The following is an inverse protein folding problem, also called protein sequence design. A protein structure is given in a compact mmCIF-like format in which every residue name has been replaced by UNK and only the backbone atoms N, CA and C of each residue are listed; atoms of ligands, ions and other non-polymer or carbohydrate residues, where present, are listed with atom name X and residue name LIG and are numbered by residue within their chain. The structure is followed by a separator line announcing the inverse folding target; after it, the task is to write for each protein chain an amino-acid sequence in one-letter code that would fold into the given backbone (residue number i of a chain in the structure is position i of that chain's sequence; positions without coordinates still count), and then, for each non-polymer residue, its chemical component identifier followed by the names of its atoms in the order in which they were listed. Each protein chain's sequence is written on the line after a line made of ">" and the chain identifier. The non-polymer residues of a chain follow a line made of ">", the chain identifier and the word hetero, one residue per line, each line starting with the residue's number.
data_IF_753148782061
#
_entry.id   IF_753148782061
#
_cell.length_a   1.000
_cell.length_b   1.000
_cell.length_c   1.000
_cell.angle_alpha   90.00
_cell.angle_beta   90.00
_cell.angle_gamma   90.00
#
_symmetry.space_group_name_H-M   'P 1'
#
loop_
_entity.id
_entity.type
_entity.pdbx_description
1 polymer ?
#
# COMPACT_ATOMS: atom_id res chain seq x y z
N UNK A 1 11.90 -6.23 10.52
CA UNK A 1 11.27 -4.78 9.73
C UNK A 1 10.83 -5.46 8.12
N UNK A 2 11.43 -6.36 7.48
CA UNK A 2 11.10 -6.56 6.16
C UNK A 2 10.59 -8.24 6.30
N UNK A 3 10.68 -8.76 6.87
CA UNK A 3 10.53 -10.56 7.10
C UNK A 3 8.84 -10.53 7.63
N UNK A 4 8.29 -9.45 8.55
CA UNK A 4 6.74 -9.08 8.70
C UNK A 4 6.20 -8.88 7.82
N UNK A 5 6.64 -8.60 6.44
CA UNK A 5 5.42 -8.26 5.33
C UNK A 5 5.41 -9.02 4.36
N UNK A 6 5.92 -10.66 4.69
CA UNK A 6 5.64 -11.81 4.09
C UNK A 6 4.63 -12.29 4.20
N UNK A 7 3.99 -13.14 3.98
CA UNK A 7 2.66 -14.07 3.47
C UNK A 7 1.60 -13.29 3.36
N UNK A 8 0.74 -13.66 4.14
CA UNK A 8 -0.81 -12.99 3.47
C UNK A 8 -1.32 -12.02 4.20
N UNK A 9 -1.23 -10.83 3.17
CA UNK A 9 -1.83 -9.56 3.23
C UNK A 9 -3.21 -9.08 2.91
N UNK A 10 -4.17 -9.20 3.94
CA UNK A 10 -5.37 -8.95 3.56
C UNK A 10 -5.46 -7.45 3.47
N UNK A 11 -6.37 -6.94 2.27
CA UNK A 11 -6.91 -5.34 1.68
C UNK A 11 -8.03 -5.91 2.82
N UNK A 12 -8.41 -4.80 3.68
CA UNK A 12 -9.20 -4.41 4.58
C UNK A 12 -10.28 -3.66 4.12
N UNK A 13 -11.57 -3.85 3.75
CA UNK A 13 -12.55 -3.49 3.56
C UNK A 13 -13.44 -2.18 4.74
N UNK A 14 -13.92 -1.36 4.63
CA UNK A 14 -15.02 -0.11 4.66
C UNK A 14 -16.43 -0.82 4.60
N UNK A 15 -16.44 -1.26 6.26
CA UNK A 15 -18.12 -1.41 6.03
C UNK A 15 -18.68 -0.94 6.21
N UNK A 16 -19.94 -0.17 5.50
CA UNK A 16 -20.80 0.31 5.49
C UNK A 16 -22.55 0.59 6.15
N UNK A 17 -22.63 1.22 6.89
CA UNK A 17 -24.22 0.68 7.62
C UNK A 17 -25.17 1.18 6.31
N UNK A 18 -26.34 0.97 6.41
CA UNK A 18 -27.59 1.44 5.72
C UNK A 18 -27.62 2.40 5.38
N UNK A 19 -27.20 3.73 6.11
CA UNK A 19 -27.03 5.16 6.19
C UNK A 19 -25.98 5.69 5.37
N UNK A 20 -25.09 4.54 4.94
CA UNK A 20 -23.79 5.18 4.47
C UNK A 20 -22.59 5.57 5.33
N UNK A 21 -23.10 5.44 6.66
CA UNK A 21 -21.81 5.40 7.46
C UNK A 21 -21.13 4.19 8.13
N UNK A 22 -19.40 4.71 8.71
CA UNK A 22 -18.83 3.12 8.32
C UNK A 22 -19.61 2.37 9.60
N UNK A 23 -19.69 1.31 9.55
CA UNK A 23 -19.66 -0.05 10.41
C UNK A 23 -19.14 -0.07 11.26
N UNK A 24 -18.17 0.57 12.23
CA UNK A 24 -17.29 -0.02 13.01
C UNK A 24 -17.31 -0.79 14.18
N UNK A 25 -18.18 -1.77 14.00
CA UNK A 25 -18.93 -2.96 14.70
C UNK A 25 -18.69 -4.09 13.76
N UNK A 26 -19.01 -4.11 12.80
CA UNK A 26 -18.23 -5.02 11.67
C UNK A 26 -16.95 -4.93 11.02
N UNK A 27 -16.66 -4.01 10.69
CA UNK A 27 -14.96 -4.00 10.82
C UNK A 27 -14.23 -4.63 12.58
N UNK A 28 -14.60 -4.27 13.66
CA UNK A 28 -14.19 -4.95 14.35
C UNK A 28 -13.76 -6.27 14.26
N UNK A 29 -14.97 -6.57 14.01
CA UNK A 29 -15.53 -8.11 13.70
C UNK A 29 -13.99 -8.87 12.82
N UNK A 30 -14.38 -7.70 11.45
CA UNK A 30 -13.45 -8.72 10.45
C UNK A 30 -12.06 -8.41 10.84
N UNK A 31 -11.81 -7.54 11.89
CA UNK A 31 -10.21 -7.50 12.30
C UNK A 31 -9.91 -8.99 13.20
N UNK A 32 -11.07 -8.88 14.12
CA UNK A 32 -10.60 -10.19 15.02
C UNK A 32 -10.56 -11.02 13.76
N UNK A 33 -11.67 -11.61 13.30
CA UNK A 33 -11.50 -12.80 12.33
C UNK A 33 -9.89 -12.54 11.78
N UNK A 34 -9.56 -11.61 10.90
CA UNK A 34 -8.00 -11.85 10.42
C UNK A 34 -7.01 -12.16 11.11
N UNK A 35 -7.09 -11.38 12.23
CA UNK A 35 -6.25 -12.04 13.21
C UNK A 35 -6.17 -13.09 14.01
N UNK A 36 -7.55 -13.57 14.17
CA UNK A 36 -7.74 -14.89 14.70
C UNK A 36 -7.40 -16.33 14.05
N UNK A 37 -7.44 -16.22 12.80
CA UNK A 37 -7.51 -16.87 11.53
C UNK A 37 -6.17 -17.00 10.54
N UNK A 38 -4.86 -16.42 11.40
CA UNK A 38 -3.34 -16.13 10.73
C UNK A 38 -3.18 -15.14 9.59
N UNK A 39 -3.68 -14.34 9.40
CA UNK A 39 -3.38 -13.50 8.61
C UNK A 39 -2.11 -12.68 8.91
N UNK A 40 -1.19 -12.66 7.87
CA UNK A 40 0.12 -11.98 8.37
C UNK A 40 0.52 -10.66 8.75
N UNK A 41 -0.58 -9.65 8.15
CA UNK A 41 -0.23 -8.35 8.21
C UNK A 41 -1.80 -8.23 7.49
N UNK A 42 -2.02 -6.80 7.59
CA UNK A 42 -3.60 -5.85 6.99
C UNK A 42 -2.86 -4.63 6.28
N UNK A 43 -3.99 -4.25 5.36
CA UNK A 43 -3.79 -3.05 4.75
C UNK A 43 -4.84 -2.52 4.94
N UNK A 44 -4.75 -1.27 5.33
CA UNK A 44 -5.77 -0.40 5.77
C UNK A 44 -5.91 0.87 4.66
N UNK A 45 -7.07 1.22 4.59
CA UNK A 45 -6.97 2.21 3.27
C UNK A 45 -6.15 2.22 1.61
N UNK A 46 -6.38 0.73 1.42
CA UNK A 46 -5.78 0.40 0.31
C UNK A 46 -7.08 0.34 -0.60
N UNK A 47 -7.07 0.36 -1.77
CA UNK A 47 -8.07 0.12 -2.90
C UNK A 47 -9.62 -1.19 -1.92
N UNK A 48 -9.20 -1.83 -1.57
CA UNK A 48 -10.36 -2.62 -1.39
C UNK A 48 -11.50 -1.39 0.08
N UNK A 49 -10.62 -1.12 0.85
CA UNK A 49 -11.29 -0.45 1.45
C UNK A 49 -12.15 0.74 1.01
N UNK A 50 -11.66 1.55 -0.19
CA UNK A 50 -12.67 2.41 -1.22
C UNK A 50 -12.40 4.04 -0.43
N UNK A 51 -10.74 4.20 -0.30
CA UNK A 51 -10.63 5.27 0.52
C UNK A 51 -10.75 6.21 -0.50
N UNK A 52 -11.16 6.74 -1.90
CA UNK A 52 -11.66 7.97 -2.92
C UNK A 52 -13.28 8.19 -2.11
N UNK A 53 -13.81 7.32 -1.49
CA UNK A 53 -14.74 7.89 -1.22
C UNK A 53 -15.45 8.15 -0.01
N UNK A 54 -13.83 8.24 0.88
CA UNK A 54 -13.72 8.75 2.48
C UNK A 54 -13.22 10.33 2.47
N UNK A 55 -14.13 10.76 3.83
CA UNK A 55 -13.30 11.86 3.54
C UNK A 55 -12.38 11.87 4.14
N UNK A 56 -11.32 12.99 4.74
CA UNK A 56 -10.08 12.86 5.35
C UNK A 56 -10.61 12.63 6.76
N UNK A 57 -11.64 12.95 7.74
CA UNK A 57 -11.26 12.99 8.64
C UNK A 57 -12.09 11.59 8.84
N UNK A 58 -12.91 10.96 7.93
CA UNK A 58 -13.47 9.23 7.97
C UNK A 58 -12.29 8.51 8.07
N UNK A 59 -11.13 8.73 7.56
CA UNK A 59 -9.33 8.22 6.91
C UNK A 59 -8.62 8.19 8.26
N UNK A 60 -8.96 9.47 8.70
CA UNK A 60 -8.08 9.02 10.05
C UNK A 60 -8.96 8.52 10.75
N UNK A 61 -10.06 8.81 11.24
CA UNK A 61 -10.79 8.02 12.14
C UNK A 61 -10.29 6.78 11.79
N UNK A 62 -10.80 6.00 10.90
CA UNK A 62 -10.98 4.67 10.21
C UNK A 62 -9.36 3.83 10.35
N UNK A 63 -8.35 4.92 10.43
CA UNK A 63 -7.13 4.17 10.47
C UNK A 63 -6.79 4.31 12.14
N UNK A 64 -7.26 5.09 13.15
CA UNK A 64 -7.20 4.95 14.53
C UNK A 64 -7.94 3.77 15.14
N UNK A 65 -8.83 3.92 14.45
CA UNK A 65 -9.68 2.50 14.98
C UNK A 65 -9.09 1.02 14.45
N UNK A 66 -8.48 1.21 13.23
CA UNK A 66 -7.70 -0.29 12.77
C UNK A 66 -6.27 -0.52 14.09
N UNK A 67 -5.89 0.31 14.11
CA UNK A 67 -4.78 0.62 15.02
C UNK A 67 -4.82 0.46 16.07
N UNK A 68 -6.09 0.48 16.89
CA UNK A 68 -6.69 0.70 18.09
C UNK A 68 -6.74 -0.75 18.33
N UNK A 69 -7.76 -1.47 17.38
CA UNK A 69 -8.06 -2.68 17.75
C UNK A 69 -7.37 -3.97 17.12
N UNK A 70 -6.38 -3.78 16.35
CA UNK A 70 -5.15 -4.97 15.90
C UNK A 70 -4.21 -4.55 16.87
N UNK A 71 -4.17 -3.66 17.85
CA UNK A 71 -2.87 -3.26 19.30
C UNK A 71 -1.81 -4.42 19.15
N UNK A 72 -0.95 -3.58 17.70
CA UNK A 72 0.11 -4.58 17.82
C UNK A 72 0.37 -5.93 17.22
N UNK A 73 -0.73 -6.39 17.00
CA UNK A 73 -0.51 -8.01 17.33
C UNK A 73 -0.01 -8.56 15.53
N UNK A 74 -0.61 -7.53 14.82
CA UNK A 74 0.20 -8.07 13.58
C UNK A 74 0.74 -6.99 12.37
N UNK A 75 1.06 -6.67 11.57
CA UNK A 75 1.54 -5.02 11.10
C UNK A 75 0.79 -5.13 10.33
N UNK A 76 1.00 -3.07 10.35
CA UNK A 76 -0.36 -2.50 9.51
C UNK A 76 0.47 -2.12 8.12
N UNK A 77 0.02 -2.37 7.25
CA UNK A 77 0.04 -1.62 5.68
C UNK A 77 -0.88 -0.07 5.87
N UNK A 78 -0.51 0.79 5.84
CA UNK A 78 -1.56 1.52 4.77
C UNK A 78 -1.25 2.16 3.37
N UNK A 79 -2.36 2.14 2.85
CA UNK A 79 -2.41 2.99 1.54
C UNK A 79 -2.55 4.38 1.47
N UNK A 80 -1.21 4.52 0.59
CA UNK A 80 -0.59 6.49 0.83
C UNK A 80 -0.11 6.51 -0.77
N UNK A 81 -1.26 6.97 -1.89
CA UNK A 81 -1.04 7.01 -3.25
C UNK A 81 -2.04 8.37 -3.83
N UNK A 82 -1.29 8.45 -4.81
CA UNK A 82 -2.53 9.72 -5.36
C UNK A 82 -1.87 10.28 -6.52
N UNK A 83 -2.35 11.04 -7.64
CA UNK A 83 -1.40 11.66 -8.79
C UNK A 83 -1.12 12.63 -8.53
N UNK A 84 -1.12 13.80 -7.26
CA UNK A 84 -0.27 14.90 -7.45
C UNK A 84 0.77 14.29 -6.06
N UNK A 85 1.94 14.42 -6.30
CA UNK A 85 3.39 13.70 -5.92
C UNK A 85 3.40 14.83 -4.38
N UNK A 86 3.15 16.45 -4.45
CA UNK A 86 3.31 16.74 -3.22
C UNK A 86 2.25 16.41 -2.44
N UNK A 87 1.17 15.71 -2.14
CA UNK A 87 0.13 15.50 -1.29
C UNK A 87 -0.09 14.48 -1.07
N UNK A 88 0.96 13.45 -1.88
CA UNK A 88 1.23 11.80 -1.49
C UNK A 88 2.30 12.36 -0.34
N UNK A 89 3.36 12.65 -0.98
CA UNK A 89 4.05 13.46 -0.05
C UNK A 89 3.92 14.18 1.59
N UNK A 90 3.08 14.51 1.56
CA UNK A 90 2.65 15.28 2.42
C UNK A 90 1.87 14.45 3.64
N UNK A 91 1.05 13.47 2.98
CA UNK A 91 0.34 12.21 3.34
C UNK A 91 1.04 10.92 3.97
N UNK A 92 1.92 11.02 3.21
CA UNK A 92 3.13 10.13 3.72
C UNK A 92 4.15 9.87 5.09
N UNK A 93 4.42 12.00 4.86
CA UNK A 93 4.58 11.96 6.03
C UNK A 93 4.29 12.02 7.32
N UNK A 94 2.91 12.46 7.51
CA UNK A 94 2.04 12.02 8.29
C UNK A 94 1.35 10.23 8.94
N UNK A 95 1.77 10.02 8.37
CA UNK A 95 1.56 8.29 8.27
C UNK A 95 2.88 7.85 8.82
N UNK A 96 4.07 8.34 8.16
CA UNK A 96 5.22 8.12 8.64
C UNK A 96 5.49 8.33 10.49
N UNK A 97 4.79 9.52 11.16
CA UNK A 97 5.06 9.78 12.34
C UNK A 97 4.27 8.65 12.95
N UNK A 98 3.47 7.42 12.60
CA UNK A 98 2.97 6.53 13.78
C UNK A 98 3.70 5.23 13.61
N UNK A 99 4.44 5.12 14.82
CA UNK A 99 5.18 3.94 14.55
C UNK A 99 4.38 2.47 14.59
N UNK A 100 3.93 2.54 14.92
CA UNK A 100 2.40 1.81 14.67
C UNK A 100 2.47 1.41 13.46
N UNK A 101 2.62 1.89 12.20
CA UNK A 101 2.24 1.73 10.73
C UNK A 101 3.71 1.42 10.49
N UNK A 102 3.68 -0.26 9.89
CA UNK A 102 4.80 -0.72 9.69
C UNK A 102 5.47 -0.40 8.15
N UNK A 103 4.16 -0.03 7.39
CA UNK A 103 5.02 0.42 5.20
C UNK A 103 3.93 0.84 5.04
N UNK A 104 4.36 1.79 4.12
CA UNK A 104 2.91 2.44 3.31
C UNK A 104 2.77 1.80 2.09
N UNK A 105 1.50 1.81 1.54
CA UNK A 105 1.63 0.94 0.02
C UNK A 105 0.97 1.59 -0.95
N UNK A 106 1.90 2.67 -1.25
CA UNK A 106 1.94 3.44 -3.23
C UNK A 106 1.49 3.02 -3.91
N UNK A 107 0.23 3.58 -4.29
CA UNK A 107 -0.21 3.21 -6.01
C UNK A 107 0.89 3.92 -7.09
N UNK A 108 0.41 3.64 -8.26
CA UNK A 108 1.26 4.12 -9.66
C UNK A 108 -0.04 5.49 -9.61
N UNK A 109 0.60 6.53 -10.17
CA UNK A 109 0.15 7.86 -10.19
C UNK A 109 -1.62 7.35 -11.34
N UNK A 110 -2.79 7.85 -11.13
CA UNK A 110 -3.62 7.43 -12.07
C UNK A 110 -4.69 8.73 -12.34
N UNK A 111 -4.66 8.73 -13.51
CA UNK A 111 -5.70 9.64 -14.22
C UNK A 111 -4.54 10.81 -14.87
N UNK A 112 -3.61 10.62 -14.68
CA UNK A 112 -2.62 11.73 -15.45
C UNK A 112 -1.53 11.13 -16.11
N UNK A 113 -1.70 9.62 -15.91
CA UNK A 113 -0.63 8.48 -17.56
C UNK A 113 0.62 8.89 -17.03
N UNK A 114 1.31 9.58 -15.53
CA UNK A 114 2.60 9.59 -16.30
C UNK A 114 3.29 8.67 -17.03
N UNK A 115 4.71 9.38 -17.84
CA UNK A 115 5.62 8.18 -18.77
C UNK A 115 5.98 7.83 -17.34
N UNK A 116 6.98 6.82 -17.52
CA UNK A 116 8.06 5.82 -16.94
C UNK A 116 8.87 6.27 -16.08
N UNK A 117 9.71 7.61 -16.79
CA UNK A 117 10.43 8.64 -16.30
C UNK A 117 9.87 9.62 -15.29
N UNK A 118 8.34 10.14 -15.46
CA UNK A 118 7.67 10.50 -14.30
C UNK A 118 7.30 9.68 -13.11
N UNK A 119 7.02 8.19 -13.38
CA UNK A 119 6.54 7.01 -12.39
C UNK A 119 7.94 6.91 -11.97
N UNK A 120 8.91 7.23 -12.15
CA UNK A 120 10.54 7.21 -11.52
C UNK A 120 10.25 8.33 -10.65
N UNK A 121 10.30 9.56 -11.40
CA UNK A 121 10.69 10.73 -10.55
C UNK A 121 9.82 10.81 -9.32
N UNK A 122 8.25 10.26 -9.64
CA UNK A 122 7.33 10.27 -8.16
C UNK A 122 7.46 9.50 -7.28
N UNK A 123 7.86 8.30 -7.42
CA UNK A 123 8.20 7.00 -6.49
C UNK A 123 9.31 7.71 -5.91
N UNK A 124 10.40 8.32 -6.31
CA UNK A 124 11.39 9.23 -5.69
C UNK A 124 11.17 10.08 -4.75
N UNK A 125 10.92 10.78 -5.47
CA UNK A 125 10.50 12.00 -4.39
C UNK A 125 10.07 11.50 -3.41
N UNK A 126 9.01 10.61 -3.23
CA UNK A 126 8.25 9.80 -2.05
C UNK A 126 9.23 9.39 -1.38
N UNK A 127 10.38 8.46 -1.72
CA UNK A 127 11.05 7.93 -1.05
C UNK A 127 12.78 8.75 -0.87
N UNK A 128 12.45 9.78 -0.85
CA UNK A 128 13.38 10.87 -0.48
C UNK A 128 12.72 11.66 0.19
N UNK A 129 11.48 11.85 0.89
CA UNK A 129 10.95 12.79 1.74
C UNK A 129 10.02 11.82 3.42
N UNK A 130 10.49 10.66 3.05
CA UNK A 130 10.14 9.70 3.89
C UNK A 130 10.92 8.75 4.41
N UNK A 131 11.29 8.04 5.58
CA UNK A 131 12.07 7.17 6.20
C UNK A 131 11.28 5.68 6.33
N UNK A 132 10.06 5.70 6.19
CA UNK A 132 9.00 4.51 6.47
C UNK A 132 9.06 3.64 5.17
N UNK A 133 8.87 1.89 5.47
CA UNK A 133 9.52 1.34 3.91
C UNK A 133 7.92 1.57 3.31
N UNK A 134 8.72 1.31 2.11
CA UNK A 134 7.47 1.60 1.01
C UNK A 134 7.12 0.56 -0.04
N UNK A 135 6.15 0.28 -0.65
CA UNK A 135 5.67 -1.28 -1.27
C UNK A 135 5.09 -0.43 -2.49
N UNK A 136 5.56 -0.59 -3.38
CA UNK A 136 5.43 -0.02 -4.96
C UNK A 136 3.75 -0.34 -5.21
N UNK A 137 2.66 -0.28 -5.64
CA UNK A 137 1.39 -0.82 -6.40
C UNK A 137 1.10 -0.79 -7.69
N UNK A 138 1.51 -1.51 -8.65
CA UNK A 138 1.40 -1.72 -9.77
C UNK A 138 0.11 -2.09 -9.89
N UNK A 139 -1.35 -1.56 -10.43
CA UNK A 139 -2.38 -2.21 -11.04
C UNK A 139 -2.77 -1.07 -11.87
N UNK A 140 -2.34 -1.64 -13.75
CA UNK A 140 -2.69 -1.09 -14.73
C UNK A 140 -4.29 -1.10 -14.77
N UNK A 141 -4.88 -1.97 -14.20
CA UNK A 141 -6.35 -2.01 -14.62
C UNK A 141 -7.56 -0.45 -14.32
N UNK A 142 -6.82 -0.34 -13.08
CA UNK A 142 -7.13 0.66 -12.40
C UNK A 142 -6.66 2.23 -12.20
N UNK A 143 -5.28 2.01 -12.66
CA UNK A 143 -4.33 3.67 -12.96
C UNK A 143 -4.18 3.81 -14.32
N UNK A 144 -4.64 2.89 -15.59
CA UNK A 144 -4.20 3.37 -16.86
C UNK A 144 -2.73 3.15 -16.90
N UNK A 145 -1.55 3.09 -16.39
CA UNK A 145 -0.38 3.30 -16.31
C UNK A 145 0.11 1.60 -15.88
N UNK A 146 1.32 1.10 -16.43
CA UNK A 146 1.65 -0.12 -15.90
C UNK A 146 3.23 0.44 -15.44
N UNK A 147 3.75 -0.03 -14.38
CA UNK A 147 5.08 0.48 -13.78
C UNK A 147 6.22 -0.63 -14.35
N UNK A 148 6.91 -0.37 -15.19
CA UNK A 148 8.09 -1.26 -16.14
C UNK A 148 8.79 -2.13 -15.11
N UNK A 149 8.99 -2.98 -14.93
CA UNK A 149 10.28 -3.61 -14.02
C UNK A 149 11.23 -3.19 -14.20
N UNK A 150 11.41 -2.51 -15.48
CA UNK A 150 12.89 -1.34 -15.51
C UNK A 150 12.90 -0.03 -14.47
N UNK A 151 11.60 0.24 -14.34
CA UNK A 151 11.23 1.43 -13.33
C UNK A 151 11.33 0.55 -11.88
N UNK A 152 10.79 -0.28 -11.68
CA UNK A 152 11.27 -1.12 -10.13
C UNK A 152 11.92 -1.63 -9.94
N UNK A 153 12.64 -1.95 -11.12
CA UNK A 153 14.59 -2.29 -10.35
C UNK A 153 15.27 -1.16 -10.26
N UNK A 154 15.13 -0.22 -10.77
CA UNK A 154 15.92 1.18 -10.49
C UNK A 154 15.79 1.86 -9.26
N UNK A 155 14.21 2.29 -9.07
CA UNK A 155 14.01 2.24 -7.67
C UNK A 155 14.61 1.24 -6.54
N UNK A 156 13.91 0.10 -6.32
CA UNK A 156 14.76 -0.90 -5.70
C UNK A 156 16.00 -0.60 -5.39
N UNK A 157 17.10 -0.31 -6.56
CA UNK A 157 18.17 -0.36 -5.89
C UNK A 157 18.80 1.32 -5.54
N UNK A 158 17.83 2.47 -6.30
CA UNK A 158 18.47 3.67 -5.85
C UNK A 158 17.94 4.00 -4.60
N UNK A 159 16.32 3.61 -3.21
CA UNK A 159 16.10 4.11 -2.71
C UNK A 159 15.79 3.06 -1.84
N UNK A 160 16.64 2.81 -0.51
CA UNK A 160 16.60 2.07 0.23
C UNK A 160 15.34 1.32 1.28
N UNK A 161 14.28 2.63 1.09
CA UNK A 161 13.16 2.14 1.69
C UNK A 161 11.77 2.01 1.27
N UNK A 162 12.14 1.59 -0.45
CA UNK A 162 11.34 1.23 -1.60
C UNK A 162 11.66 -0.49 -1.04
N UNK A 163 10.76 -0.86 -0.34
CA UNK A 163 11.43 -2.39 0.20
C UNK A 163 10.31 -3.58 -0.23
N UNK A 164 9.82 -3.33 -1.37
CA UNK A 164 8.76 -4.57 -2.46
C UNK A 164 7.82 -3.61 -3.53
N UNK A 165 7.15 -4.38 -4.54
CA UNK A 165 6.15 -4.36 -4.76
C UNK A 165 4.87 -5.15 -4.71
N UNK A 166 3.75 -4.56 -4.94
CA UNK A 166 2.72 -4.97 -5.10
C UNK A 166 2.10 -5.35 -6.61
N UNK A 167 2.41 -6.20 -6.69
CA UNK A 167 1.65 -6.48 -8.67
C UNK A 167 0.46 -7.16 -8.90
N UNK A 168 -0.10 -6.24 -9.74
CA UNK A 168 -1.56 -6.60 -10.10
C UNK A 168 -2.00 -6.41 -11.39
N UNK A 169 -0.86 -6.66 -11.92
CA UNK A 169 -1.10 -6.56 -13.60
C UNK A 169 -1.78 -7.85 -14.38
N UNK A 170 -1.66 -9.02 -13.57
CA UNK A 170 -2.07 -10.09 -14.14
C UNK A 170 -0.97 -10.61 -15.08
N UNK A 171 0.14 -10.20 -15.07
CA UNK A 171 1.40 -10.55 -16.11
C UNK A 171 2.57 -11.28 -15.57
N UNK A 172 2.48 -12.24 -15.62
CA UNK A 172 3.21 -13.43 -15.04
C UNK A 172 4.69 -13.04 -15.42
N UNK A 173 4.90 -12.52 -16.75
CA UNK A 173 6.14 -12.73 -17.56
C UNK A 173 6.48 -11.67 -16.75
N UNK A 174 6.21 -10.49 -16.18
CA UNK A 174 6.51 -9.17 -15.92
C UNK A 174 7.03 -9.46 -14.41
N UNK A 175 6.22 -10.40 -13.81
CA UNK A 175 6.58 -11.35 -12.06
C UNK A 175 7.96 -11.86 -12.17
N UNK A 176 8.30 -12.43 -13.54
CA UNK A 176 9.35 -13.37 -13.51
C UNK A 176 10.27 -12.34 -13.87
N UNK A 177 10.04 -11.00 -14.59
CA UNK A 177 11.49 -9.92 -14.76
C UNK A 177 11.45 -9.24 -13.32
N UNK A 178 10.80 -9.26 -12.68
CA UNK A 178 11.01 -8.57 -11.23
C UNK A 178 11.56 -9.49 -10.34
N UNK A 179 10.92 -10.71 -9.97
CA UNK A 179 11.81 -11.88 -9.22
C UNK A 179 13.13 -12.36 -9.70
N UNK A 180 13.62 -12.14 -10.84
CA UNK A 180 14.64 -12.44 -11.06
C UNK A 180 16.10 -10.81 -10.97
N UNK A 181 15.50 -9.75 -11.39
CA UNK A 181 16.30 -9.20 -11.04
C UNK A 181 16.16 -7.87 -10.29
N UNK A 182 15.01 -8.27 -9.18
CA UNK A 182 15.07 -7.17 -7.89
C UNK A 182 16.13 -7.62 -7.07
N UNK A 183 16.43 -7.09 -5.50
CA UNK A 183 17.49 -7.49 -4.95
C UNK A 183 16.99 -8.48 -4.04
N UNK A 184 17.87 -9.39 -3.78
CA UNK A 184 17.30 -11.07 -3.17
C UNK A 184 15.64 -10.65 -1.85
N UNK A 185 16.48 -9.43 -1.35
CA UNK A 185 15.45 -9.46 0.01
C UNK A 185 14.07 -7.92 -0.87
N UNK A 186 14.33 -7.70 -1.75
CA UNK A 186 12.86 -7.21 -2.05
C UNK A 186 11.85 -7.60 -2.24
N UNK A 187 10.97 -7.12 -1.64
CA UNK A 187 9.52 -7.98 -1.58
C UNK A 187 8.40 -8.23 -3.02
N UNK A 188 8.15 -8.95 -3.41
CA UNK A 188 7.30 -9.11 -4.24
C UNK A 188 6.16 -9.71 -3.79
N UNK A 189 4.66 -9.03 -4.00
CA UNK A 189 3.93 -9.40 -3.24
C UNK A 189 3.17 -9.75 -4.67
N UNK A 190 2.13 -10.92 -4.86
CA UNK A 190 0.81 -10.98 -6.09
C UNK A 190 -0.40 -10.25 -5.41
N UNK A 191 -0.80 -9.29 -6.27
CA UNK A 191 -1.84 -8.55 -5.96
C UNK A 191 -3.13 -9.22 -6.91
N UNK A 192 -3.00 -10.36 -7.51
CA UNK A 192 -4.43 -10.92 -8.36
C UNK A 192 -4.06 -11.76 -8.27
N UNK A 193 -5.21 -12.75 -8.30
CA UNK A 193 -5.54 -13.97 -7.79
C UNK A 193 -5.09 -15.28 -8.63
#
# INVERSE_FOLDING_TARGET
>A
MMQQLRGVGVAMVTPFSTDGKIDYQALGNIIESQVANGTDYIVALGTTGEPATLSKSEKDELLDFIISKVAGRIPIVVGCGGNNTADVIAQAKEYAKNDKIAALLSVAPFYNKPNQRGVYAHFKALADNVDKPILLYNVPGRTGINISPDVVVSLANDCRNIVGVKEASGNVAQCMQLASRCPKDFILISGDD
#
